data_IF_389778260434
#
_entry.id   IF_389778260434
#
_cell.length_a   1.000
_cell.length_b   1.000
_cell.length_c   1.000
_cell.angle_alpha   90.00
_cell.angle_beta   90.00
_cell.angle_gamma   90.00
#
_symmetry.space_group_name_H-M   'P 1'
#
loop_
_entity.id
_entity.type
_entity.pdbx_description
1 polymer ?
#
# COMPACT_ATOMS: atom_id res chain seq x y z
N UNK A 1 2.11 14.44 17.58
CA UNK A 1 1.54 14.65 16.50
C UNK A 1 -0.21 13.92 16.60
N UNK A 2 -1.23 14.45 16.20
CA UNK A 2 -2.43 13.59 16.80
C UNK A 2 -2.80 12.41 15.72
N UNK A 3 -3.84 11.92 15.59
CA UNK A 3 -4.21 10.21 15.22
C UNK A 3 -4.77 10.92 13.81
N UNK A 4 -5.38 11.88 13.46
CA UNK A 4 -5.77 12.10 12.26
C UNK A 4 -4.25 12.97 11.43
N UNK A 5 -3.65 13.81 11.86
CA UNK A 5 -2.73 14.11 11.10
C UNK A 5 -1.55 13.01 10.64
N UNK A 6 -1.52 11.79 11.92
CA UNK A 6 -0.37 10.98 11.24
C UNK A 6 -1.33 9.97 10.18
N UNK A 7 -2.43 9.76 10.03
CA UNK A 7 -3.67 8.61 9.71
C UNK A 7 -3.14 9.74 7.89
N UNK A 8 -3.39 11.19 8.14
CA UNK A 8 -3.52 11.60 6.69
C UNK A 8 -2.01 11.60 6.25
N UNK A 9 -0.81 11.45 6.61
CA UNK A 9 0.50 10.56 6.21
C UNK A 9 0.38 9.56 5.88
N UNK A 10 -0.42 8.56 6.25
CA UNK A 10 0.05 7.48 6.40
C UNK A 10 -0.72 6.83 4.92
N UNK A 11 -2.01 7.38 4.59
CA UNK A 11 -2.71 7.34 3.26
C UNK A 11 -2.05 8.16 2.29
N UNK A 12 -1.42 9.43 2.38
CA UNK A 12 -0.72 10.14 1.55
C UNK A 12 0.63 9.13 1.16
N UNK A 13 0.86 8.04 1.43
CA UNK A 13 2.28 7.28 1.47
C UNK A 13 1.21 5.94 0.78
N UNK A 14 0.39 5.04 1.31
CA UNK A 14 -0.55 4.58 0.46
C UNK A 14 -0.90 5.35 -1.28
N UNK A 15 -1.61 6.07 -1.66
CA UNK A 15 -1.64 6.87 -2.34
C UNK A 15 -0.53 7.11 -3.97
N UNK A 16 0.79 7.53 -2.72
CA UNK A 16 1.89 7.53 -3.68
C UNK A 16 2.71 6.04 -3.96
N UNK A 17 2.21 5.29 -3.09
CA UNK A 17 2.70 3.84 -3.18
C UNK A 17 1.52 3.22 -4.73
N UNK A 18 0.03 2.98 -4.05
CA UNK A 18 -0.39 2.59 -5.07
C UNK A 18 -0.60 3.61 -6.51
N UNK A 19 0.00 4.87 -6.56
CA UNK A 19 -0.21 5.65 -8.31
C UNK A 19 0.87 5.22 -8.95
N UNK A 20 2.26 4.98 -7.74
CA UNK A 20 3.67 4.25 -8.44
C UNK A 20 3.30 3.12 -9.80
N UNK A 21 2.06 1.95 -9.03
CA UNK A 21 1.78 0.87 -9.86
C UNK A 21 1.15 0.95 -10.89
N UNK A 22 0.10 1.91 -10.69
CA UNK A 22 -1.02 1.62 -11.62
C UNK A 22 -0.47 3.01 -12.62
N UNK A 23 1.15 3.63 -12.85
CA UNK A 23 1.41 4.27 -13.90
C UNK A 23 2.66 4.01 -13.99
N UNK A 24 3.08 2.70 -13.45
CA UNK A 24 4.14 1.99 -13.75
C UNK A 24 4.33 1.98 -15.03
N UNK A 25 3.73 1.50 -15.87
CA UNK A 25 3.48 1.48 -17.47
C UNK A 25 2.19 2.33 -18.51
N UNK A 26 3.09 3.27 -18.72
CA UNK A 26 1.50 4.00 -19.34
C UNK A 26 0.77 3.88 -20.48
N UNK A 27 1.31 2.77 -21.19
CA UNK A 27 0.64 2.29 -22.00
C UNK A 27 -0.62 1.27 -21.79
N UNK A 28 -0.28 0.06 -20.66
CA UNK A 28 -0.73 -0.43 -19.92
C UNK A 28 -1.98 0.11 -19.15
N UNK A 29 -1.32 1.14 -18.41
CA UNK A 29 -2.21 2.16 -17.86
C UNK A 29 -3.05 2.79 -18.70
N UNK A 30 -3.32 3.40 -19.95
CA UNK A 30 -4.19 3.78 -21.44
C UNK A 30 -5.19 2.71 -21.38
N UNK A 31 -4.49 1.41 -21.76
CA UNK A 31 -5.17 0.38 -22.30
C UNK A 31 -6.17 -0.12 -20.82
N UNK A 32 -5.88 0.11 -19.76
CA UNK A 32 -6.95 -0.43 -19.04
C UNK A 32 -7.74 0.53 -18.09
N UNK A 33 -7.65 1.84 -19.29
CA UNK A 33 -8.30 3.34 -18.66
C UNK A 33 -7.98 3.63 -17.40
N UNK A 34 -6.53 3.10 -16.73
CA UNK A 34 -6.59 4.42 -15.59
C UNK A 34 -6.12 5.69 -15.39
N UNK A 35 -7.38 6.28 -14.24
CA UNK A 35 -7.08 7.48 -13.85
C UNK A 35 -6.62 7.74 -12.47
N UNK A 36 -5.64 8.78 -12.32
CA UNK A 36 -5.34 9.10 -11.21
C UNK A 36 -5.40 10.49 -11.06
N UNK A 37 -6.21 10.74 -9.36
CA UNK A 37 -5.87 12.55 -9.37
C UNK A 37 -5.87 12.40 -8.01
N UNK A 38 -4.81 13.54 -7.78
CA UNK A 38 -4.50 14.54 -6.71
C UNK A 38 -5.27 15.36 -6.65
N UNK A 39 -6.58 15.87 -5.68
CA UNK A 39 -7.07 17.16 -5.96
C UNK A 39 -7.58 17.53 -4.45
N UNK A 40 -7.54 18.87 -3.81
CA UNK A 40 -7.93 19.29 -2.96
C UNK A 40 -7.57 18.10 -1.44
N UNK A 41 -6.67 18.02 -1.61
CA UNK A 41 -6.23 16.83 -0.41
C UNK A 41 -6.29 15.45 -1.01
N UNK A 42 -7.62 15.03 -1.63
CA UNK A 42 -7.94 13.48 -1.61
C UNK A 42 -6.77 13.03 -3.08
N UNK A 43 -6.98 11.71 -2.52
CA UNK A 43 -6.06 10.94 -3.92
C UNK A 43 -7.21 9.83 -4.11
N UNK A 44 -7.38 9.80 -5.80
CA UNK A 44 -7.98 8.82 -6.07
C UNK A 44 -8.10 8.40 -6.95
N UNK A 45 -8.27 7.18 -7.43
CA UNK A 45 -7.97 6.03 -8.59
C UNK A 45 -9.03 5.42 -9.35
N UNK A 46 -9.14 5.17 -10.30
CA UNK A 46 -10.16 4.49 -11.12
C UNK A 46 -8.94 3.86 -12.40
N UNK A 47 -9.68 2.47 -12.33
CA UNK A 47 -9.26 1.63 -13.56
C UNK A 47 -10.75 0.74 -14.45
N UNK A 48 -10.81 1.27 -15.23
CA UNK A 48 -12.00 0.80 -15.98
C UNK A 48 -11.62 -0.80 -16.58
N UNK A 49 -10.94 -1.47 -16.38
CA UNK A 49 -10.56 -3.03 -16.71
C UNK A 49 -10.81 -3.75 -15.56
N UNK A 50 -10.93 -3.23 -14.75
CA UNK A 50 -11.34 -4.45 -13.60
C UNK A 50 -12.38 -3.65 -12.89
N UNK A 51 -13.10 -4.11 -11.77
CA UNK A 51 -14.08 -4.14 -10.90
C UNK A 51 -13.37 -4.43 -9.07
N UNK A 52 -12.43 -4.49 -9.21
CA UNK A 52 -11.54 -4.64 -7.92
C UNK A 52 -11.30 -3.48 -7.48
N UNK A 53 -12.22 -3.08 -5.85
CA UNK A 53 -12.22 -1.60 -4.76
C UNK A 53 -11.19 -1.42 -4.46
N UNK A 54 -10.18 -2.16 -4.49
CA UNK A 54 -8.83 -1.89 -4.02
C UNK A 54 -8.65 -0.92 -5.27
N UNK A 55 -8.59 -1.16 -6.63
CA UNK A 55 -7.77 -0.65 -7.73
C UNK A 55 -9.07 0.47 -7.96
N UNK A 56 -9.96 0.93 -7.35
CA UNK A 56 -11.40 2.08 -7.79
C UNK A 56 -11.69 2.49 -6.76
N UNK A 57 -11.39 3.13 -5.96
CA UNK A 57 -11.31 3.95 -4.82
C UNK A 57 -10.47 5.55 -4.29
N UNK A 58 -10.48 5.80 -2.88
CA UNK A 58 -9.97 6.95 -3.03
C UNK A 58 -9.48 6.78 -1.35
N UNK A 59 -8.74 8.16 -1.32
CA UNK A 59 -7.90 8.24 0.04
C UNK A 59 -8.12 9.32 0.49
N UNK A 60 -8.53 10.05 2.08
CA UNK A 60 -8.25 11.05 2.51
C UNK A 60 -9.30 11.88 2.64
N UNK A 61 -10.69 11.50 2.56
CA UNK A 61 -11.82 11.98 2.86
C UNK A 61 -11.88 12.33 4.17
N UNK A 62 -12.17 13.81 4.41
CA UNK A 62 -12.01 13.95 5.81
C UNK A 62 -10.68 13.92 6.82
N UNK A 63 -9.41 13.77 6.48
CA UNK A 63 -8.45 13.31 6.82
C UNK A 63 -7.20 14.09 5.99
N UNK A 64 -7.55 14.02 4.93
CA UNK A 64 -6.60 15.11 4.40
C UNK A 64 -7.21 15.97 2.85
N UNK A 65 -8.40 15.83 3.58
CA UNK A 65 -9.01 17.02 2.94
C UNK A 65 -10.30 16.97 3.56
N UNK A 66 -11.21 18.23 3.22
CA UNK A 66 -12.22 18.58 4.14
C UNK A 66 -13.22 17.53 3.76
N UNK A 67 -14.04 17.13 4.01
CA UNK A 67 -15.29 16.55 3.87
C UNK A 67 -16.15 17.56 3.64
N UNK A 68 -16.63 17.46 2.56
CA UNK A 68 -17.85 18.91 2.23
C UNK A 68 -18.69 17.94 1.24
N UNK A 69 -19.66 18.92 0.62
CA UNK A 69 -20.63 17.95 -0.27
C UNK A 69 -20.13 18.17 -1.64
N UNK A 70 -19.44 19.18 -1.69
CA UNK A 70 -18.52 19.90 -3.26
C UNK A 70 -17.48 18.66 -3.25
N UNK A 71 -16.71 18.44 -2.51
CA UNK A 71 -15.66 17.52 -2.52
C UNK A 71 -16.14 15.97 -2.85
N UNK A 72 -17.62 15.68 -2.21
CA UNK A 72 -17.88 14.60 -2.01
C UNK A 72 -18.78 14.51 -3.67
N UNK A 73 -19.15 15.24 -4.44
CA UNK A 73 -19.56 15.77 -5.58
C UNK A 73 -18.58 15.48 -6.71
N UNK A 74 -17.26 16.26 -6.35
CA UNK A 74 -16.10 15.65 -7.57
C UNK A 74 -16.08 14.67 -7.81
N UNK A 75 -16.05 13.65 -6.45
CA UNK A 75 -15.31 12.63 -6.00
C UNK A 75 -16.72 11.48 -7.35
N UNK A 76 -17.59 11.42 -6.61
CA UNK A 76 -18.78 11.10 -7.16
C UNK A 76 -18.64 10.82 -8.60
N UNK A 77 -18.40 12.21 -9.44
CA UNK A 77 -18.57 12.37 -10.93
C UNK A 77 -17.53 11.79 -11.33
N UNK A 78 -16.33 11.44 -11.06
CA UNK A 78 -15.04 10.69 -11.42
C UNK A 78 -15.34 9.32 -11.65
N UNK A 79 -15.84 8.54 -10.37
CA UNK A 79 -16.17 7.66 -10.74
C UNK A 79 -17.46 7.14 -11.52
N UNK A 80 -18.41 8.25 -11.54
CA UNK A 80 -19.75 8.19 -13.15
C UNK A 80 -18.61 8.44 -14.38
N UNK A 81 -17.50 8.59 -14.41
CA UNK A 81 -17.35 8.71 -15.46
C UNK A 81 -16.12 7.75 -15.79
N UNK A 82 -15.71 7.18 -15.37
CA UNK A 82 -14.97 5.50 -15.18
C UNK A 82 -16.35 4.57 -14.69
N UNK A 83 -17.47 4.86 -14.90
CA UNK A 83 -18.53 4.06 -14.79
C UNK A 83 -17.99 2.76 -13.94
N UNK A 84 -17.74 3.29 -12.29
CA UNK A 84 -17.79 2.80 -11.62
C UNK A 84 -18.68 3.50 -9.97
N UNK A 85 -18.60 2.54 -9.59
CA UNK A 85 -19.75 2.82 -7.74
C UNK A 85 -18.26 3.64 -7.18
N UNK A 86 -18.74 4.73 -6.40
CA UNK A 86 -17.93 5.68 -5.64
C UNK A 86 -17.38 5.14 -4.69
N UNK A 87 -16.14 4.81 -4.11
CA UNK A 87 -15.52 4.22 -2.82
C UNK A 87 -14.55 4.98 -2.34
N UNK A 88 -14.87 5.29 -0.92
CA UNK A 88 -13.90 5.86 -0.29
C UNK A 88 -13.65 4.73 1.09
N UNK A 89 -12.41 4.81 0.96
CA UNK A 89 -11.30 3.99 2.13
C UNK A 89 -11.66 5.15 3.38
N UNK A 90 -12.08 4.89 4.39
CA UNK A 90 -12.13 5.46 5.99
C UNK A 90 -11.53 5.13 6.59
N UNK A 91 -10.67 5.64 7.48
CA UNK A 91 -9.80 5.75 8.43
C UNK A 91 -10.64 5.59 9.84
N UNK A 92 -11.01 4.62 10.75
CA UNK A 92 -11.70 4.32 11.96
C UNK A 92 -11.23 4.92 12.38
N UNK A 93 -11.91 5.56 13.53
CA UNK A 93 -11.24 6.62 14.30
C UNK A 93 -10.76 8.04 13.95
N UNK A 94 -9.69 8.09 13.04
CA UNK A 94 -9.33 9.08 12.69
C UNK A 94 -10.13 10.69 12.02
N UNK A 95 -10.74 9.52 10.90
CA UNK A 95 -12.33 10.37 10.28
C UNK A 95 -12.94 10.83 10.93
N UNK A 96 -13.21 12.39 11.10
CA UNK A 96 -14.30 12.96 11.98
C UNK A 96 -15.35 12.37 11.13
N UNK A 97 -16.35 12.47 12.94
CA UNK A 97 -18.05 11.71 12.65
C UNK A 97 -18.54 12.63 11.96
N UNK A 98 -18.08 14.14 11.36
CA UNK A 98 -19.04 15.02 10.31
C UNK A 98 -18.94 14.70 9.21
N UNK A 99 -17.74 13.86 8.78
CA UNK A 99 -17.33 13.51 7.97
C UNK A 99 -18.17 11.73 7.17
N UNK A 100 -18.19 11.07 8.41
CA UNK A 100 -18.99 9.61 8.20
C UNK A 100 -20.36 10.26 8.04
N UNK A 101 -21.04 10.96 8.98
CA UNK A 101 -22.45 11.79 8.61
C UNK A 101 -22.92 11.60 7.34
N UNK A 102 -21.81 12.59 6.96
CA UNK A 102 -21.79 12.92 5.46
C UNK A 102 -22.57 11.91 4.49
N UNK A 103 -21.30 10.83 4.59
CA UNK A 103 -21.12 9.72 3.85
C UNK A 103 -22.95 8.88 3.72
N UNK A 104 -22.85 9.08 5.30
CA UNK A 104 -24.89 8.23 5.54
C UNK A 104 -25.37 8.50 4.68
N UNK A 105 -25.97 10.42 4.87
CA UNK A 105 -26.65 10.79 4.17
C UNK A 105 -26.56 10.99 2.76
N UNK A 106 -25.48 10.45 1.75
CA UNK A 106 -25.58 10.34 0.73
C UNK A 106 -25.45 8.90 -0.06
N UNK A 107 -25.69 8.03 1.04
CA UNK A 107 -26.19 6.66 0.94
C UNK A 107 -25.01 5.85 0.82
N UNK A 108 -23.71 5.88 1.36
CA UNK A 108 -22.73 4.94 1.25
C UNK A 108 -22.40 4.68 2.03
N UNK A 109 -22.66 3.01 2.48
CA UNK A 109 -22.36 2.05 3.62
C UNK A 109 -20.78 1.49 3.98
N UNK A 110 -20.29 0.87 4.83
CA UNK A 110 -19.11 0.11 4.94
C UNK A 110 -19.50 -1.43 4.25
N UNK A 111 -18.60 -1.30 3.57
CA UNK A 111 -18.43 -2.82 2.96
C UNK A 111 -17.21 -3.62 3.36
N UNK A 112 -18.71 -4.97 3.59
CA UNK A 112 -17.65 -5.77 4.33
C UNK A 112 -16.66 -6.68 4.38
N UNK A 113 -15.54 -7.07 4.53
CA UNK A 113 -14.59 -8.01 4.34
C UNK A 113 -13.49 -6.91 3.71
N UNK A 114 -13.67 -6.02 3.84
CA UNK A 114 -12.34 -4.54 2.80
C UNK A 114 -11.63 -3.94 4.25
N UNK A 115 -11.84 -4.94 5.42
CA UNK A 115 -10.58 -3.89 6.33
C UNK A 115 -9.42 -4.23 5.85
N UNK A 116 -8.52 -2.94 6.25
CA UNK A 116 -7.66 -2.86 5.98
C UNK A 116 -6.42 -2.61 7.07
N UNK A 117 -5.79 -2.92 7.95
CA UNK A 117 -5.12 -3.05 9.39
C UNK A 117 -3.93 -1.99 8.66
N UNK A 118 -3.76 -1.04 9.17
CA UNK A 118 -2.60 0.20 8.72
C UNK A 118 -1.74 0.08 10.34
N UNK A 119 -0.86 -0.25 9.99
CA UNK A 119 0.37 -0.40 10.86
C UNK A 119 1.24 0.94 11.00
N UNK A 120 2.09 1.33 11.85
CA UNK A 120 2.93 2.13 12.07
C UNK A 120 4.34 1.87 13.37
N UNK A 121 5.61 2.35 12.39
CA UNK A 121 6.41 2.45 13.46
C UNK A 121 7.59 3.45 13.53
N UNK A 122 7.11 3.87 14.88
CA UNK A 122 8.00 5.52 14.76
C UNK A 122 8.42 5.84 16.08
N UNK A 123 9.41 4.30 16.76
CA UNK A 123 10.12 4.31 17.87
C UNK A 123 11.51 5.68 17.33
N UNK A 124 12.27 5.72 18.70
CA UNK A 124 13.97 6.38 18.45
C UNK A 124 15.05 5.23 17.93
N UNK A 125 14.82 3.68 18.00
CA UNK A 125 15.73 2.83 17.98
C UNK A 125 14.85 1.85 16.79
N UNK A 126 15.46 0.93 15.57
CA UNK A 126 15.29 -0.28 15.09
C UNK A 126 15.10 -1.46 15.82
N UNK A 127 14.39 -2.80 15.80
CA UNK A 127 13.86 -3.47 16.45
C UNK A 127 15.37 -4.57 15.98
N UNK A 128 15.54 -5.29 17.20
CA UNK A 128 16.56 -6.90 16.84
C UNK A 128 15.89 -7.38 16.46
N UNK A 129 16.46 -8.26 15.40
CA UNK A 129 16.06 -9.17 14.45
C UNK A 129 17.45 -10.46 14.65
N UNK A 130 16.36 -12.15 15.00
CA UNK A 130 17.48 -12.72 14.63
C UNK A 130 17.64 -13.11 13.12
N UNK A 131 19.25 -13.54 12.79
CA UNK A 131 19.42 -13.91 11.57
C UNK A 131 18.71 -14.98 11.17
N UNK A 132 18.68 -15.08 9.98
CA UNK A 132 17.97 -16.48 9.22
C UNK A 132 18.74 -17.10 8.49
N UNK A 133 19.65 -18.16 8.58
CA UNK A 133 20.51 -18.98 8.24
C UNK A 133 20.16 -18.95 6.55
N UNK A 134 21.28 -19.07 6.15
CA UNK A 134 21.18 -18.66 4.26
C UNK A 134 20.04 -17.53 3.62
N UNK A 135 19.83 -16.68 4.68
CA UNK A 135 19.45 -15.42 3.82
C UNK A 135 20.32 -14.71 3.33
N UNK A 136 20.11 -13.87 2.32
CA UNK A 136 20.88 -12.94 1.73
C UNK A 136 19.49 -12.18 1.14
N UNK A 137 20.26 -10.88 1.32
CA UNK A 137 18.92 -9.63 0.82
C UNK A 137 19.73 -8.69 -0.23
N UNK A 138 19.31 -8.92 -1.24
CA UNK A 138 20.01 -7.96 -2.40
C UNK A 138 18.99 -7.01 -2.29
N UNK A 139 19.37 -5.56 -3.19
CA UNK A 139 18.49 -4.71 -3.90
C UNK A 139 18.54 -5.37 -5.11
N UNK A 140 17.58 -5.11 -5.92
CA UNK A 140 16.94 -5.68 -7.04
C UNK A 140 16.95 -4.46 -8.17
N UNK A 141 17.67 -4.83 -9.34
CA UNK A 141 17.85 -4.49 -10.65
C UNK A 141 17.03 -4.16 -11.69
N UNK A 142 17.29 -3.73 -12.31
CA UNK A 142 16.25 -4.06 -14.19
C UNK A 142 16.47 -5.29 -14.81
N UNK A 143 17.38 -5.43 -15.01
CA UNK A 143 17.58 -6.65 -15.35
C UNK A 143 16.55 -8.38 -14.77
N UNK A 144 16.52 -7.97 -12.75
CA UNK A 144 16.34 -9.11 -12.12
C UNK A 144 14.39 -8.69 -12.02
N UNK A 145 13.86 -8.08 -12.43
CA UNK A 145 12.47 -7.58 -12.61
C UNK A 145 11.81 -8.23 -12.45
N UNK A 146 11.64 -9.38 -13.77
CA UNK A 146 10.76 -10.59 -14.22
C UNK A 146 10.76 -11.50 -12.76
N UNK A 147 12.05 -11.74 -12.27
CA UNK A 147 12.16 -13.07 -10.88
C UNK A 147 11.55 -12.39 -10.13
N UNK A 148 11.64 -10.67 -9.80
CA UNK A 148 11.42 -10.00 -8.34
C UNK A 148 9.00 -10.34 -8.25
N UNK A 149 9.22 -9.89 -10.08
CA UNK A 149 7.73 -10.39 -9.87
C UNK A 149 6.81 -11.35 -10.12
N UNK A 150 7.53 -12.70 -10.27
CA UNK A 150 7.30 -14.13 -10.49
C UNK A 150 7.35 -14.59 -9.02
N UNK A 151 8.13 -14.04 -8.35
CA UNK A 151 8.21 -14.24 -6.38
C UNK A 151 7.29 -13.84 -5.76
N UNK A 152 6.94 -12.79 -6.18
CA UNK A 152 5.96 -11.17 -5.30
C UNK A 152 4.50 -11.81 -6.01
N UNK A 153 4.18 -12.10 -6.72
CA UNK A 153 2.87 -12.14 -7.38
C UNK A 153 2.38 -13.87 -7.04
N UNK A 154 3.83 -14.91 -6.19
CA UNK A 154 3.09 -16.16 -5.62
C UNK A 154 2.16 -15.48 -4.29
N UNK A 155 2.43 -14.62 -3.35
CA UNK A 155 1.38 -13.68 -3.01
C UNK A 155 0.52 -13.18 -2.87
N UNK A 156 0.14 -12.89 -3.74
CA UNK A 156 -0.97 -12.29 -4.40
C UNK A 156 -1.69 -12.67 -5.93
N UNK A 157 -1.74 -13.99 -6.05
CA UNK A 157 -2.38 -14.45 -6.79
C UNK A 157 -3.63 -14.22 -7.70
N UNK A 158 -4.31 -13.89 -6.13
CA UNK A 158 -5.82 -13.63 -6.42
C UNK A 158 -5.82 -12.10 -6.73
N UNK A 159 -5.13 -11.19 -7.30
CA UNK A 159 -5.09 -10.24 -7.77
C UNK A 159 -5.19 -10.15 -9.37
N UNK A 160 -4.72 -11.66 -9.93
CA UNK A 160 -4.42 -11.98 -11.61
C UNK A 160 -3.46 -11.61 -11.96
N UNK A 161 -2.96 -12.11 -13.21
CA UNK A 161 -1.54 -12.01 -13.89
C UNK A 161 -1.10 -10.65 -14.14
N UNK A 162 -2.08 -9.84 -14.37
CA UNK A 162 -1.84 -8.15 -14.43
C UNK A 162 -1.07 -7.36 -13.42
N UNK A 163 -1.15 -8.17 -12.37
CA UNK A 163 -0.58 -7.51 -11.01
C UNK A 163 1.22 -7.57 -11.40
N UNK A 164 1.67 -8.84 -11.21
CA UNK A 164 2.94 -9.68 -12.02
C UNK A 164 3.14 -8.59 -13.15
N UNK A 165 2.71 -8.31 -14.09
CA UNK A 165 3.04 -7.29 -15.03
C UNK A 165 3.53 -6.52 -14.93
N UNK A 166 2.75 -5.26 -13.96
CA UNK A 166 2.77 -4.22 -13.28
C UNK A 166 3.66 -3.99 -12.08
N UNK A 167 3.65 -4.87 -11.43
CA UNK A 167 5.29 -5.16 -10.68
C UNK A 167 6.68 -4.99 -10.57
N UNK A 168 6.38 -5.76 -12.46
CA UNK A 168 7.50 -5.83 -13.40
C UNK A 168 8.32 -4.51 -13.88
N UNK A 169 7.08 -4.06 -14.09
CA UNK A 169 6.97 -2.81 -14.87
C UNK A 169 7.69 -1.63 -13.91
N UNK A 170 7.14 -1.99 -12.74
CA UNK A 170 7.26 -1.10 -11.86
C UNK A 170 8.92 -0.58 -11.29
N UNK A 171 9.52 -2.22 -10.91
CA UNK A 171 10.97 -2.24 -10.89
C UNK A 171 11.65 -1.89 -12.08
N UNK A 172 11.32 -2.44 -13.25
CA UNK A 172 12.52 -1.89 -14.65
C UNK A 172 12.77 -0.77 -14.45
N UNK A 173 11.50 0.41 -14.49
CA UNK A 173 11.40 1.81 -14.50
C UNK A 173 11.70 2.50 -13.32
N UNK A 174 11.34 2.13 -11.82
CA UNK A 174 11.70 2.91 -10.84
C UNK A 174 12.81 2.06 -9.60
N UNK A 175 12.60 0.80 -9.54
CA UNK A 175 13.50 0.99 -8.43
C UNK A 175 14.96 1.14 -8.24
N UNK A 176 15.55 1.84 -9.09
CA UNK A 176 16.55 2.45 -9.53
C UNK A 176 17.02 3.67 -8.44
N UNK A 177 16.20 4.30 -8.65
CA UNK A 177 15.65 5.91 -7.72
C UNK A 177 15.97 5.92 -5.87
N UNK A 178 15.74 6.81 -5.19
CA UNK A 178 15.49 7.10 -3.66
C UNK A 178 14.43 6.51 -3.56
N UNK A 179 13.37 7.26 -4.05
CA UNK A 179 12.04 7.39 -4.29
C UNK A 179 11.05 5.79 -3.93
N UNK A 180 11.75 4.78 -4.57
CA UNK A 180 11.59 3.05 -4.55
C UNK A 180 12.90 2.27 -4.90
N UNK A 181 12.74 1.48 -3.70
CA UNK A 181 13.55 0.49 -3.82
C UNK A 181 12.93 -1.12 -3.65
N UNK A 182 13.51 -1.91 -4.56
CA UNK A 182 13.19 -3.01 -4.66
C UNK A 182 13.96 -4.41 -3.72
N UNK A 183 13.35 -4.98 -3.34
CA UNK A 183 14.73 -6.13 -2.29
C UNK A 183 14.23 -7.64 -2.81
N UNK A 184 15.06 -8.22 -3.17
CA UNK A 184 15.06 -9.86 -3.34
C UNK A 184 15.23 -10.95 -1.52
N UNK A 185 14.61 -11.40 -1.17
CA UNK A 185 15.29 -11.95 -0.14
C UNK A 185 15.55 -13.54 -0.97
N UNK A 186 17.07 -14.48 -0.82
CA UNK A 186 17.38 -15.49 -0.74
C UNK A 186 17.65 -16.35 0.01
N UNK A 187 16.99 -17.95 0.25
CA UNK A 187 17.88 -18.69 0.91
C UNK A 187 18.76 -19.53 0.03
N UNK A 188 20.19 -19.43 0.32
CA UNK A 188 21.06 -20.21 -0.36
C UNK A 188 21.40 -20.31 -1.81
N UNK A 189 21.29 -18.86 -2.18
CA UNK A 189 20.73 -18.13 -3.40
C UNK A 189 20.06 -18.60 -4.10
N UNK A 190 18.68 -19.10 -3.75
CA UNK A 190 17.07 -19.69 -4.42
C UNK A 190 16.62 -18.19 -3.95
N UNK A 191 15.47 -17.75 -4.82
CA UNK A 191 14.82 -16.74 -4.71
C UNK A 191 13.65 -17.11 -3.72
N UNK A 192 13.40 -16.48 -2.12
CA UNK A 192 12.34 -16.90 -1.30
C UNK A 192 11.48 -16.05 -1.01
N UNK A 193 11.76 -14.45 -1.14
CA UNK A 193 10.96 -13.17 -0.58
C UNK A 193 11.38 -12.22 -1.30
N UNK A 194 10.11 -11.36 -1.62
CA UNK A 194 10.19 -9.90 -1.93
C UNK A 194 9.54 -8.70 -0.73
N UNK A 195 10.36 -7.19 -1.36
CA UNK A 195 9.73 -6.51 -0.60
C UNK A 195 10.15 -4.96 -0.71
N UNK A 196 9.30 -3.95 -1.04
CA UNK A 196 9.65 -2.84 -1.37
C UNK A 196 9.49 -2.02 -0.21
N UNK A 197 10.50 -0.68 -0.25
CA UNK A 197 10.35 0.26 0.31
C UNK A 197 10.54 1.57 -0.47
N UNK A 198 9.25 2.48 -0.25
CA UNK A 198 8.48 3.24 -0.68
C UNK A 198 9.58 4.89 0.20
N UNK A 199 9.94 5.77 -0.16
CA UNK A 199 10.57 6.87 0.48
C UNK A 199 9.60 8.07 -0.16
N UNK A 200 8.53 8.42 0.84
CA UNK A 200 7.35 9.20 0.75
C UNK A 200 7.61 10.53 2.13
N UNK A 201 8.52 11.35 1.93
CA UNK A 201 9.36 11.60 3.09
C UNK A 201 7.81 12.36 3.48
N UNK A 202 7.56 12.45 5.24
CA UNK A 202 8.42 11.79 6.30
C UNK A 202 8.17 10.30 6.25
N UNK A 203 7.65 9.24 5.74
CA UNK A 203 7.08 8.13 5.79
C UNK A 203 7.79 7.54 4.86
N UNK A 204 7.99 6.17 5.60
CA UNK A 204 8.66 5.03 4.97
C UNK A 204 7.34 4.00 4.46
N UNK A 205 7.43 4.18 3.14
CA UNK A 205 6.27 3.01 3.22
C UNK A 205 6.90 1.33 3.06
N UNK A 206 6.10 0.49 3.65
CA UNK A 206 6.84 -0.80 3.31
C UNK A 206 5.61 -1.60 2.84
N UNK A 207 5.78 -2.22 0.78
CA UNK A 207 4.89 -1.98 -0.03
C UNK A 207 5.59 -3.63 -0.19
N UNK A 208 4.59 -4.47 -0.96
CA UNK A 208 4.71 -5.77 -1.79
C UNK A 208 5.73 -6.60 -0.88
N UNK A 209 5.39 -6.91 0.33
CA UNK A 209 6.09 -8.22 1.19
C UNK A 209 5.17 -9.48 0.83
N UNK A 210 6.78 -10.33 0.32
CA UNK A 210 5.90 -11.85 -0.09
C UNK A 210 6.92 -13.09 0.31
N UNK A 211 6.53 -14.04 1.15
CA UNK A 211 7.34 -15.47 1.05
C UNK A 211 6.87 -16.02 0.57
N UNK A 212 7.52 -16.90 -0.38
CA UNK A 212 7.32 -18.17 -1.12
C UNK A 212 6.72 -19.28 0.06
N UNK A 213 5.82 -19.88 -0.38
CA UNK A 213 4.81 -20.90 0.77
C UNK A 213 5.74 -22.01 1.14
N UNK A 214 7.19 -22.60 0.19
CA UNK A 214 8.01 -23.51 1.10
C UNK A 214 9.33 -23.03 1.93
N UNK A 215 8.84 -21.38 1.73
CA UNK A 215 10.18 -20.81 2.63
C UNK A 215 9.49 -20.29 3.87
N UNK A 216 7.92 -20.40 4.33
CA UNK A 216 7.04 -20.11 5.18
C UNK A 216 7.72 -20.47 6.40
N UNK A 217 7.09 -19.62 7.43
CA UNK A 217 7.67 -20.06 9.36
C UNK A 217 9.15 -20.11 9.41
N UNK A 218 10.22 -19.14 8.39
CA UNK A 218 11.53 -19.29 9.03
C UNK A 218 11.82 -17.97 9.47
N UNK A 219 11.00 -16.98 9.67
CA UNK A 219 11.62 -15.57 9.84
C UNK A 219 12.03 -15.03 8.98
N UNK A 220 11.61 -14.96 7.90
CA UNK A 220 12.29 -14.28 6.39
C UNK A 220 11.59 -13.18 6.08
N UNK A 221 10.02 -12.91 6.61
CA UNK A 221 9.43 -11.95 6.08
C UNK A 221 9.61 -10.73 7.44
N UNK A 222 10.32 -11.18 8.49
CA UNK A 222 10.59 -10.41 9.94
C UNK A 222 11.79 -9.86 9.40
N UNK A 223 12.92 -10.65 8.84
CA UNK A 223 14.19 -9.99 8.60
C UNK A 223 13.89 -9.20 7.36
N UNK A 224 13.08 -9.35 6.41
CA UNK A 224 12.64 -8.68 4.98
C UNK A 224 12.08 -7.10 5.50
N UNK A 225 11.18 -7.17 5.93
CA UNK A 225 10.97 -5.75 7.24
C UNK A 225 11.92 -5.17 7.87
N UNK A 226 12.62 -6.31 8.74
CA UNK A 226 14.19 -5.15 9.33
C UNK A 226 15.20 -4.81 8.32
N UNK A 227 15.21 -5.44 7.42
CA UNK A 227 16.26 -5.06 6.54
C UNK A 227 15.95 -3.73 5.77
N UNK A 228 14.51 -3.36 5.08
CA UNK A 228 14.04 -2.52 4.45
C UNK A 228 13.51 -1.19 5.54
N UNK A 229 13.27 -1.73 6.75
CA UNK A 229 13.69 -0.39 8.24
C UNK A 229 15.16 0.00 8.30
N UNK A 230 15.83 -0.60 8.23
CA UNK A 230 17.40 -0.53 7.90
C UNK A 230 17.57 1.00 6.87
N UNK A 231 17.34 0.14 5.88
CA UNK A 231 18.04 1.21 4.86
C UNK A 231 17.04 2.60 4.58
N UNK A 232 15.55 2.16 5.36
CA UNK A 232 15.09 3.58 5.66
C UNK A 232 15.61 4.44 6.26
N UNK A 233 16.32 3.81 7.57
CA UNK A 233 16.83 4.46 8.54
C UNK A 233 18.06 5.39 8.26
N UNK A 234 18.66 4.55 7.49
CA UNK A 234 20.07 5.06 7.10
C UNK A 234 19.75 6.23 6.40
N UNK A 235 18.59 6.50 5.31
CA UNK A 235 18.25 7.24 4.54
C UNK A 235 17.48 8.51 5.72
N UNK A 236 17.39 8.64 6.63
CA UNK A 236 16.41 9.70 8.20
C UNK A 236 15.37 9.60 7.49
N UNK A 237 15.05 8.28 6.94
CA UNK A 237 13.49 7.90 7.48
C UNK A 237 13.14 7.65 9.39
N UNK A 238 11.88 7.88 9.99
CA UNK A 238 11.87 7.66 10.85
C UNK A 238 10.45 7.40 11.33
N UNK A 239 9.72 7.38 10.15
CA UNK A 239 8.37 6.83 10.79
C UNK A 239 8.19 5.54 9.20
N UNK A 240 7.71 4.69 9.92
CA UNK A 240 7.45 3.25 9.23
C UNK A 240 5.92 3.05 8.64
N UNK A 241 5.15 2.98 7.55
CA UNK A 241 3.80 2.89 6.99
C UNK A 241 3.92 1.49 7.00
N UNK A 242 3.16 0.46 6.89
CA UNK A 242 3.00 -0.78 6.28
C UNK A 242 1.11 -1.13 6.73
N UNK A 243 0.62 -1.80 6.17
CA UNK A 243 -0.72 -2.26 5.66
C UNK A 243 -0.81 -3.83 5.77
N UNK A 244 -1.67 -4.91 5.60
CA UNK A 244 -2.07 -5.85 5.80
C UNK A 244 -3.70 -6.21 6.45
N UNK A 245 -3.98 -7.32 5.38
CA UNK A 245 -5.62 -7.96 5.85
C UNK A 245 -5.05 -9.14 5.86
N UNK A 246 -4.33 -9.98 6.64
CA UNK A 246 -3.65 -11.07 7.32
C UNK A 246 -3.00 -11.29 8.35
N UNK A 247 -3.51 -11.87 9.60
CA UNK A 247 -3.47 -12.27 10.77
C UNK A 247 -1.82 -12.78 10.84
N UNK A 248 -1.13 -13.29 9.89
CA UNK A 248 0.01 -13.41 9.58
C UNK A 248 1.08 -12.70 9.78
N UNK A 249 0.46 -11.14 8.55
CA UNK A 249 1.27 -10.59 8.34
C UNK A 249 1.39 -9.47 9.48
N UNK A 250 0.07 -9.22 10.16
CA UNK A 250 -0.11 -8.62 11.29
C UNK A 250 0.95 -8.92 12.17
N UNK A 251 0.63 -10.01 12.73
CA UNK A 251 1.61 -10.39 13.89
C UNK A 251 3.08 -10.27 13.48
N UNK A 252 3.69 -10.75 12.64
CA UNK A 252 5.07 -10.12 11.81
C UNK A 252 5.47 -8.81 12.16
N UNK A 253 4.13 -7.48 11.80
CA UNK A 253 4.58 -6.40 12.02
C UNK A 253 4.82 -5.88 13.86
N UNK A 254 3.84 -6.89 14.28
CA UNK A 254 3.19 -6.51 15.81
C UNK A 254 5.10 -7.30 16.75
N UNK A 255 5.22 -8.52 16.36
CA UNK A 255 6.46 -8.92 16.97
C UNK A 255 8.02 -7.84 16.60
N UNK A 256 7.82 -7.30 16.23
CA UNK A 256 8.81 -5.94 15.69
C UNK A 256 8.57 -4.67 16.52
N UNK A 257 7.81 -4.88 17.20
CA UNK A 257 7.01 -3.47 18.05
C UNK A 257 6.33 -2.45 17.38
N UNK A 258 5.68 -2.50 15.97
CA UNK A 258 4.86 -1.83 14.95
C UNK A 258 3.29 -2.22 16.18
N UNK A 259 2.85 -0.16 15.81
CA UNK A 259 1.71 -0.46 16.58
C UNK A 259 0.70 -0.69 15.48
N UNK A 260 -0.65 -1.12 15.36
CA UNK A 260 -2.10 -1.17 15.13
C UNK A 260 -2.09 0.78 15.29
N UNK A 261 -2.95 1.22 13.91
CA UNK A 261 -2.81 2.75 14.16
C UNK A 261 -4.15 3.16 14.29
N UNK A 262 -4.69 2.58 13.11
CA UNK A 262 -6.47 2.36 12.69
C UNK A 262 -6.67 1.17 11.78
N UNK A 263 -8.05 1.09 11.17
CA UNK A 263 -8.17 0.15 10.24
C UNK A 263 -9.30 1.13 9.35
N UNK A 264 -8.63 0.94 8.20
CA UNK A 264 -9.55 1.56 6.90
C UNK A 264 -10.30 0.38 6.35
N UNK A 265 -11.91 0.95 6.52
CA UNK A 265 -12.88 0.28 5.72
C UNK A 265 -13.17 0.83 4.54
N UNK A 266 -13.88 0.49 3.17
CA UNK A 266 -14.12 0.73 2.04
C UNK A 266 -15.69 1.41 2.22
N UNK A 267 -15.81 2.28 2.07
CA UNK A 267 -17.49 2.76 2.21
C UNK A 267 -17.90 3.25 0.70
N UNK A 268 -18.85 2.72 0.32
CA UNK A 268 -19.64 2.22 -1.27
C UNK A 268 -20.95 3.16 -1.01
N UNK A 269 -21.22 3.79 -2.62
CA UNK A 269 -22.52 3.97 -2.91
C UNK A 269 -22.73 3.00 -4.01
N UNK A 270 -24.07 2.14 -3.99
CA UNK A 270 -24.21 1.29 -5.11
C UNK A 270 -25.11 1.67 -5.61
N UNK A 271 -26.09 2.82 -5.24
CA UNK A 271 -27.22 3.08 -6.00
C UNK A 271 -26.97 4.42 -6.36
#
# INVERSE_FOLDING_TARGET
>A
MRLVELAALMQRTEGAEITSYLVADPRAAKQSGVRVSHAGGLVSWTMKSTEDGFLNRALGFGTMSEATPEVLDRLERRFAQARRPPRIAVAQGPTPRAALRLLERRGYEPEEGTDEHIYCYDHRSLPRVRPVEGLTVERVHAQDAAEYARVAYSSFKERGPWFRDIVEALVKRRAHGRSLSAYLGRIDGVPAATGMLFDVRPVAGLGNGSVLPKFRGRGIQTAMIAHRMRVGWERGLRIFFGQTRTPASAHNLEDLGWRLLYTEVDWVRTT
#
